data_IF_022868551713
#
_entry.id   IF_022868551713
#
_cell.length_a   1.000
_cell.length_b   1.000
_cell.length_c   1.000
_cell.angle_alpha   90.00
_cell.angle_beta   90.00
_cell.angle_gamma   90.00
#
_symmetry.space_group_name_H-M   'P 1'
#
loop_
_entity.id
_entity.type
_entity.pdbx_description
1 polymer ?
#
# COMPACT_ATOMS: atom_id res chain seq x y z
N UNK A 1 -69.70 2.37 -26.35
CA UNK A 1 -68.48 2.61 -25.94
C UNK A 1 -67.31 1.97 -26.78
N UNK A 2 -67.43 0.78 -27.88
CA UNK A 2 -66.36 0.88 -28.81
C UNK A 2 -66.57 1.83 -29.84
N UNK A 3 -68.14 2.26 -30.54
CA UNK A 3 -67.51 3.28 -31.54
C UNK A 3 -67.16 4.65 -30.92
N UNK A 4 -66.79 5.02 -30.23
CA UNK A 4 -66.19 6.28 -29.17
C UNK A 4 -64.58 5.92 -29.40
N UNK A 5 -64.30 4.82 -29.02
CA UNK A 5 -62.71 4.21 -29.14
C UNK A 5 -62.69 4.41 -30.48
N UNK A 6 -63.07 3.82 -31.85
CA UNK A 6 -62.98 4.16 -32.82
C UNK A 6 -62.66 5.24 -33.52
N UNK A 7 -63.86 5.71 -33.46
CA UNK A 7 -63.75 7.94 -33.53
C UNK A 7 -62.44 8.72 -32.88
N UNK A 8 -61.69 8.34 -31.76
CA UNK A 8 -60.93 8.65 -31.40
C UNK A 8 -59.70 8.44 -31.83
N UNK A 9 -59.38 7.12 -32.29
CA UNK A 9 -58.51 6.24 -32.85
C UNK A 9 -58.41 6.59 -34.73
N UNK A 10 -59.14 7.07 -34.92
CA UNK A 10 -59.04 7.57 -36.35
C UNK A 10 -58.99 8.89 -36.21
N UNK A 11 -59.17 9.92 -34.98
CA UNK A 11 -58.83 11.04 -35.12
C UNK A 11 -57.59 11.64 -34.78
N UNK A 12 -56.47 10.73 -34.47
CA UNK A 12 -55.26 10.40 -33.69
C UNK A 12 -54.46 9.74 -34.55
N UNK A 13 -54.63 9.68 -35.79
CA UNK A 13 -53.77 7.95 -36.17
C UNK A 13 -52.43 9.38 -36.57
N UNK A 14 -51.27 8.83 -36.09
CA UNK A 14 -50.02 9.42 -36.68
C UNK A 14 -49.71 9.21 -37.85
N UNK A 15 -49.56 10.31 -38.85
CA UNK A 15 -48.87 10.27 -40.28
C UNK A 15 -47.32 9.78 -39.94
N UNK A 16 -47.21 8.75 -39.78
CA UNK A 16 -45.88 7.87 -39.98
C UNK A 16 -46.01 7.22 -41.60
N UNK A 17 -46.34 7.74 -42.77
CA UNK A 17 -46.03 7.59 -43.73
C UNK A 17 -45.01 8.55 -44.84
N UNK A 18 -43.96 8.45 -45.31
CA UNK A 18 -43.05 8.96 -45.74
C UNK A 18 -42.23 9.76 -45.12
N UNK A 19 -41.28 8.92 -44.44
CA UNK A 19 -39.86 9.00 -44.27
C UNK A 19 -38.87 7.50 -43.88
N UNK A 20 -39.05 6.57 -44.99
CA UNK A 20 -38.56 5.67 -44.92
C UNK A 20 -38.04 5.51 -46.43
N UNK A 21 -38.34 6.47 -47.23
CA UNK A 21 -38.03 6.33 -48.84
C UNK A 21 -36.77 6.79 -49.24
N UNK A 22 -35.77 6.40 -48.61
CA UNK A 22 -34.34 6.52 -48.61
C UNK A 22 -34.00 5.91 -48.23
N UNK A 23 -33.29 4.90 -47.82
CA UNK A 23 -32.29 4.10 -46.94
C UNK A 23 -31.22 3.50 -48.50
N UNK A 24 -30.03 4.14 -49.04
CA UNK A 24 -29.46 3.19 -49.96
C UNK A 24 -28.74 2.66 -49.35
N UNK A 25 -29.28 1.16 -50.33
CA UNK A 25 -28.68 0.22 -50.44
C UNK A 25 -27.37 0.04 -50.38
N UNK A 26 -26.41 -1.01 -49.57
CA UNK A 26 -24.89 -1.00 -49.83
C UNK A 26 -24.19 -0.31 -48.64
N UNK A 27 -24.48 -0.77 -47.75
CA UNK A 27 -23.63 -0.85 -46.20
C UNK A 27 -22.38 -1.98 -46.51
N UNK A 28 -21.27 -1.45 -46.86
CA UNK A 28 -20.57 -2.72 -46.88
C UNK A 28 -19.63 -3.23 -45.51
N UNK A 29 -20.08 -2.35 -44.33
CA UNK A 29 -20.38 -2.85 -43.10
C UNK A 29 -20.97 -4.00 -42.87
N UNK A 30 -22.31 -4.93 -43.67
CA UNK A 30 -22.70 -5.99 -43.78
C UNK A 30 -22.23 -7.24 -44.05
N UNK A 31 -20.95 -6.94 -45.08
CA UNK A 31 -20.03 -8.26 -45.09
C UNK A 31 -19.21 -7.88 -44.62
N UNK A 32 -18.94 -8.12 -43.58
CA UNK A 32 -18.13 -7.97 -42.61
C UNK A 32 -18.08 -9.34 -41.51
N UNK A 33 -19.29 -9.87 -41.33
CA UNK A 33 -19.71 -10.75 -40.41
C UNK A 33 -19.84 -11.87 -41.32
N UNK A 34 -19.78 -12.43 -42.18
CA UNK A 34 -19.80 -13.65 -43.12
C UNK A 34 -18.46 -14.22 -43.49
N UNK A 35 -17.26 -13.17 -43.17
CA UNK A 35 -15.74 -13.19 -43.73
C UNK A 35 -14.75 -14.12 -42.22
N UNK A 36 -15.29 -14.45 -40.96
CA UNK A 36 -14.19 -15.29 -40.09
C UNK A 36 -14.60 -16.58 -40.10
N UNK A 37 -13.47 -17.08 -40.39
CA UNK A 37 -13.52 -18.61 -40.36
C UNK A 37 -14.44 -19.30 -39.07
N UNK A 38 -15.42 -20.44 -39.13
CA UNK A 38 -15.89 -20.92 -37.80
C UNK A 38 -14.75 -20.91 -37.09
N UNK A 39 -13.66 -21.56 -36.67
CA UNK A 39 -12.81 -21.69 -35.82
C UNK A 39 -12.80 -20.86 -35.09
N UNK A 40 -12.41 -19.56 -35.79
CA UNK A 40 -12.21 -17.74 -34.86
C UNK A 40 -13.10 -17.15 -34.19
N UNK A 41 -14.55 -17.93 -34.72
CA UNK A 41 -15.41 -17.56 -33.63
C UNK A 41 -15.63 -18.09 -32.20
N UNK A 42 -15.47 -19.76 -32.24
CA UNK A 42 -15.37 -20.84 -31.07
C UNK A 42 -14.31 -19.83 -30.30
N UNK A 43 -12.87 -19.60 -31.12
CA UNK A 43 -11.55 -19.17 -30.27
C UNK A 43 -12.18 -17.63 -29.62
N UNK A 44 -12.79 -16.90 -29.89
CA UNK A 44 -12.74 -15.63 -29.33
C UNK A 44 -14.15 -15.70 -28.49
N UNK A 45 -15.20 -16.58 -28.45
CA UNK A 45 -15.98 -17.35 -27.46
C UNK A 45 -15.13 -17.79 -25.64
N UNK A 46 -14.91 -18.76 -26.88
CA UNK A 46 -14.04 -19.16 -25.14
C UNK A 46 -13.11 -18.36 -24.77
N UNK A 47 -12.27 -17.39 -25.55
CA UNK A 47 -11.13 -17.03 -24.53
C UNK A 47 -12.13 -15.66 -24.18
N UNK A 48 -13.27 -14.95 -24.31
CA UNK A 48 -14.02 -14.47 -23.80
C UNK A 48 -14.42 -15.43 -22.43
N UNK A 49 -15.20 -16.53 -22.64
CA UNK A 49 -15.71 -16.97 -21.25
C UNK A 49 -14.40 -17.22 -20.84
N UNK A 50 -13.32 -17.81 -21.20
CA UNK A 50 -11.97 -17.90 -20.11
C UNK A 50 -11.78 -16.24 -19.51
N UNK A 51 -11.77 -15.54 -19.82
CA UNK A 51 -11.74 -13.64 -19.23
C UNK A 51 -12.97 -13.83 -18.41
N UNK A 52 -14.10 -13.84 -18.62
CA UNK A 52 -15.55 -13.88 -17.87
C UNK A 52 -14.98 -15.21 -16.36
N UNK A 53 -14.97 -16.01 -16.72
CA UNK A 53 -15.14 -16.73 -15.77
C UNK A 53 -13.55 -17.09 -15.27
N UNK A 54 -12.69 -17.01 -15.63
CA UNK A 54 -11.82 -16.15 -15.25
C UNK A 54 -11.15 -15.28 -14.25
N UNK A 55 -11.94 -13.98 -14.42
CA UNK A 55 -11.70 -13.23 -13.78
C UNK A 55 -12.43 -13.39 -12.02
N UNK A 56 -13.31 -13.94 -12.00
CA UNK A 56 -14.12 -14.39 -10.46
C UNK A 56 -12.98 -15.02 -9.90
N UNK A 57 -12.24 -16.03 -10.61
CA UNK A 57 -11.36 -16.91 -9.64
C UNK A 57 -9.99 -15.51 -9.51
N UNK A 58 -9.36 -15.08 -10.50
CA UNK A 58 -8.65 -13.82 -10.45
C UNK A 58 -8.63 -12.98 -9.27
N UNK A 59 -10.00 -12.38 -9.29
CA UNK A 59 -10.92 -11.48 -7.95
C UNK A 59 -10.93 -12.38 -6.49
N UNK A 60 -11.11 -13.52 -6.84
CA UNK A 60 -10.94 -14.44 -5.68
C UNK A 60 -9.51 -14.62 -5.12
N UNK A 61 -8.45 -14.82 -5.66
CA UNK A 61 -7.30 -15.29 -5.78
C UNK A 61 -6.81 -13.60 -4.73
N UNK A 62 -7.38 -12.48 -5.33
CA UNK A 62 -6.51 -11.33 -4.98
C UNK A 62 -6.32 -10.68 -3.83
N UNK A 63 -7.31 -11.01 -2.76
CA UNK A 63 -7.77 -11.16 -1.55
C UNK A 63 -7.62 -12.31 -0.39
N UNK A 64 -7.19 -13.49 -1.13
CA UNK A 64 -6.83 -14.47 -0.43
C UNK A 64 -5.71 -14.58 0.70
N UNK A 65 -5.72 -15.29 1.62
CA UNK A 65 -4.93 -14.64 2.44
C UNK A 65 -3.75 -16.60 2.62
N UNK A 66 -2.80 -16.27 3.06
CA UNK A 66 -1.87 -17.41 3.52
C UNK A 66 -2.40 -18.65 3.89
N UNK A 67 -2.46 -20.12 3.54
CA UNK A 67 -3.39 -20.92 3.71
C UNK A 67 -4.45 -21.23 3.05
N UNK A 68 -5.09 -20.36 2.14
CA UNK A 68 -6.14 -20.50 1.52
C UNK A 68 -6.13 -21.07 0.33
N UNK A 69 -6.88 -21.75 -0.65
CA UNK A 69 -6.61 -22.79 -1.68
C UNK A 69 -6.82 -21.54 -2.76
N UNK A 70 -6.81 -20.32 -2.96
CA UNK A 70 -6.39 -19.52 -3.85
C UNK A 70 -5.04 -18.29 -3.70
N UNK A 71 -4.72 -18.53 -2.99
CA UNK A 71 -3.37 -17.84 -2.56
C UNK A 71 -2.33 -18.12 -3.28
N UNK A 72 -1.65 -19.45 -3.76
CA UNK A 72 -1.08 -19.49 -4.71
C UNK A 72 -1.12 -18.96 -6.33
N UNK A 73 -2.51 -18.27 -6.43
CA UNK A 73 -3.28 -18.03 -7.73
C UNK A 73 -2.22 -16.33 -7.58
N UNK A 74 -2.79 -15.94 -6.70
CA UNK A 74 -2.72 -14.45 -5.96
C UNK A 74 -1.10 -13.99 -6.77
N UNK A 75 -0.22 -15.13 -5.58
CA UNK A 75 1.44 -14.93 -5.69
C UNK A 75 1.69 -15.38 -6.56
N UNK A 76 1.70 -16.33 -7.01
CA UNK A 76 2.55 -17.11 -8.74
C UNK A 76 1.81 -16.59 -9.94
N UNK A 77 0.47 -15.81 -10.08
CA UNK A 77 0.25 -15.18 -11.23
C UNK A 77 -0.10 -13.94 -11.29
N UNK A 78 -1.29 -13.52 -10.29
CA UNK A 78 -1.94 -12.18 -10.37
C UNK A 78 -0.40 -11.56 -10.19
N UNK A 79 0.39 -11.70 -9.12
CA UNK A 79 1.34 -10.49 -8.57
C UNK A 79 2.27 -10.47 -10.11
N UNK A 80 3.01 -11.70 -10.61
CA UNK A 80 3.49 -11.87 -11.79
C UNK A 80 3.28 -11.19 -12.86
N UNK A 81 1.71 -11.51 -13.31
CA UNK A 81 1.60 -10.83 -14.91
C UNK A 81 1.67 -9.26 -14.29
N UNK A 82 1.03 -8.60 -13.10
CA UNK A 82 0.90 -7.46 -12.52
C UNK A 82 3.01 -6.87 -12.66
N UNK A 83 3.56 -7.53 -12.36
CA UNK A 83 5.15 -7.42 -12.36
C UNK A 83 5.50 -7.23 -13.96
N UNK A 84 5.18 -8.52 -14.83
CA UNK A 84 5.51 -8.41 -15.92
C UNK A 84 4.96 -6.86 -16.95
N UNK A 85 3.85 -6.55 -16.19
CA UNK A 85 3.35 -5.09 -16.84
C UNK A 85 3.89 -3.63 -16.00
N UNK A 86 4.69 -4.13 -15.21
CA UNK A 86 5.42 -3.04 -14.33
C UNK A 86 6.20 -2.61 -15.18
N UNK A 87 6.02 -2.12 -15.92
CA UNK A 87 7.24 -1.29 -17.25
C UNK A 87 7.51 -0.12 -16.40
N UNK A 88 9.16 -0.42 -16.34
CA UNK A 88 10.15 0.71 -15.93
C UNK A 88 10.05 1.26 -14.65
N UNK A 89 11.52 1.54 -14.18
CA UNK A 89 11.69 1.50 -12.65
C UNK A 89 10.92 2.16 -11.62
N UNK A 90 10.45 3.59 -12.26
CA UNK A 90 9.53 3.85 -11.21
C UNK A 90 8.34 2.79 -11.08
N UNK A 91 7.57 2.40 -11.86
CA UNK A 91 6.64 1.32 -11.66
C UNK A 91 7.05 0.26 -11.23
N UNK A 92 8.48 -0.43 -11.16
CA UNK A 92 8.79 -1.53 -10.87
C UNK A 92 9.20 -1.43 -8.66
N UNK A 93 9.79 -0.20 -9.01
CA UNK A 93 9.47 0.28 -7.38
C UNK A 93 8.50 0.31 -6.52
N UNK A 94 7.40 0.67 -7.32
CA UNK A 94 6.36 1.09 -6.47
C UNK A 94 5.16 -0.07 -6.87
N UNK A 95 5.48 -1.30 -7.65
CA UNK A 95 5.10 -2.53 -7.61
C UNK A 95 5.44 -3.34 -6.38
N UNK A 96 6.94 -3.36 -6.10
CA UNK A 96 7.90 -4.00 -4.91
C UNK A 96 7.14 -3.83 -3.50
N UNK A 97 7.15 -1.81 -3.45
CA UNK A 97 5.92 -1.34 -2.19
C UNK A 97 5.31 -1.73 -2.15
N UNK A 98 4.00 -2.02 -2.70
CA UNK A 98 3.00 -2.50 -3.10
C UNK A 98 2.81 -3.90 -2.53
N UNK A 99 3.73 -5.15 -2.89
CA UNK A 99 3.86 -6.22 -2.60
C UNK A 99 4.01 -6.34 -1.14
N UNK A 100 5.63 -5.36 -0.43
CA UNK A 100 5.60 -5.74 0.85
C UNK A 100 4.76 -5.02 1.54
N UNK A 101 3.80 -3.80 1.24
CA UNK A 101 2.45 -4.09 2.07
C UNK A 101 1.75 -4.81 2.15
N UNK A 102 1.26 -5.61 1.07
CA UNK A 102 0.70 -6.57 0.97
C UNK A 102 0.90 -7.80 2.00
N UNK A 103 2.09 -8.22 2.20
CA UNK A 103 2.44 -9.12 2.97
C UNK A 103 2.10 -8.88 4.58
N UNK A 104 2.15 -7.41 5.11
CA UNK A 104 2.22 -6.82 6.35
C UNK A 104 0.67 -6.79 6.28
N UNK A 105 0.10 -6.35 5.26
CA UNK A 105 -1.43 -6.27 5.69
C UNK A 105 -2.06 -7.80 5.71
N UNK A 106 -1.47 -8.82 5.28
CA UNK A 106 -2.00 -9.96 5.13
C UNK A 106 -1.34 -10.97 6.64
N UNK A 107 -0.45 -10.59 7.43
CA UNK A 107 -0.11 -10.71 8.38
C UNK A 107 -1.21 -10.23 9.32
N UNK A 108 -1.24 -8.98 9.55
CA UNK A 108 -2.21 -8.16 10.40
C UNK A 108 -3.62 -8.53 10.36
N UNK A 109 -3.96 -9.26 8.72
CA UNK A 109 -5.12 -10.01 8.81
C UNK A 109 -5.49 -10.98 9.51
N UNK A 110 -4.67 -12.22 9.49
CA UNK A 110 -4.21 -13.09 9.92
C UNK A 110 -4.08 -13.29 11.05
N UNK A 111 -3.37 -12.22 12.51
CA UNK A 111 -3.60 -12.29 13.54
C UNK A 111 -4.49 -11.28 14.13
N UNK A 112 -5.38 -10.04 13.05
CA UNK A 112 -6.89 -10.56 13.45
C UNK A 112 -7.34 -11.14 13.57
N UNK A 113 -7.03 -12.48 12.64
CA UNK A 113 -8.15 -13.37 12.77
C UNK A 113 -7.94 -14.50 13.46
N UNK A 114 -6.99 -14.63 14.36
CA UNK A 114 -6.41 -15.62 15.08
C UNK A 114 -6.16 -16.90 14.12
N UNK A 115 -6.08 -16.82 13.33
CA UNK A 115 -5.88 -17.34 11.95
C UNK A 115 -3.64 -17.94 11.42
N UNK A 116 -3.15 -17.02 12.46
CA UNK A 116 -1.58 -17.17 12.26
C UNK A 116 -1.30 -18.47 12.95
N UNK A 117 -1.02 -19.67 11.92
CA UNK A 117 -0.31 -20.47 12.43
C UNK A 117 1.73 -20.23 12.37
N UNK A 118 2.48 -20.77 13.28
CA UNK A 118 4.06 -20.46 13.55
C UNK A 118 5.04 -20.57 12.18
N UNK A 119 4.69 -21.20 10.91
CA UNK A 119 5.26 -20.84 9.70
C UNK A 119 4.86 -19.67 8.75
N UNK A 120 3.51 -18.73 9.00
CA UNK A 120 3.27 -17.98 8.37
C UNK A 120 3.89 -16.54 8.60
N UNK A 121 3.95 -15.94 9.87
CA UNK A 121 5.29 -15.29 10.47
C UNK A 121 5.95 -14.90 9.94
N UNK A 122 7.23 -16.04 9.45
CA UNK A 122 7.99 -15.61 8.89
C UNK A 122 8.50 -15.56 7.50
N UNK A 123 7.70 -16.54 6.92
CA UNK A 123 7.21 -16.32 5.24
C UNK A 123 6.78 -15.44 5.05
N UNK A 124 5.59 -14.66 5.90
CA UNK A 124 5.29 -13.41 5.58
C UNK A 124 6.34 -12.24 5.88
N UNK A 125 7.39 -12.40 6.74
CA UNK A 125 8.31 -11.53 7.13
C UNK A 125 9.21 -11.52 6.02
N UNK A 126 9.87 -12.56 5.44
CA UNK A 126 10.82 -12.85 4.41
C UNK A 126 10.50 -12.38 3.16
N UNK A 127 8.96 -12.30 2.67
CA UNK A 127 8.92 -12.29 1.70
C UNK A 127 8.44 -10.33 1.39
N UNK A 128 7.67 -9.87 2.29
CA UNK A 128 8.03 -8.46 2.86
C UNK A 128 9.44 -7.45 2.38
N UNK A 129 10.48 -8.73 3.39
CA UNK A 129 11.59 -8.31 3.29
C UNK A 129 12.52 -7.49 2.08
N UNK A 130 11.91 -8.96 0.88
CA UNK A 130 12.48 -9.41 -0.14
C UNK A 130 12.12 -8.29 -0.94
N UNK A 131 10.56 -7.96 -1.12
CA UNK A 131 10.04 -7.30 -1.81
C UNK A 131 10.45 -5.33 -1.64
N UNK A 132 10.59 -5.30 -0.39
CA UNK A 132 11.30 -3.81 0.44
C UNK A 132 12.56 -3.85 -0.37
N UNK A 133 13.33 -4.53 -0.38
CA UNK A 133 14.58 -4.54 -0.75
C UNK A 133 14.56 -4.63 -2.08
N UNK A 134 14.01 -4.87 -2.75
CA UNK A 134 13.75 -4.76 -4.33
C UNK A 134 13.54 -3.75 -4.84
N UNK A 135 12.56 -3.00 -3.95
CA UNK A 135 11.75 -1.63 -4.11
C UNK A 135 12.80 -0.47 -3.92
N UNK A 136 13.69 -0.77 -2.68
CA UNK A 136 14.95 0.34 -2.29
C UNK A 136 16.08 -0.02 -3.29
N UNK A 137 16.61 -1.02 -4.15
CA UNK A 137 17.50 -1.25 -4.84
C UNK A 137 17.31 -0.65 -6.49
N UNK A 138 15.62 -0.84 -6.32
CA UNK A 138 15.06 -0.35 -8.01
C UNK A 138 15.57 1.49 -7.61
N UNK A 139 14.90 2.07 -6.59
CA UNK A 139 15.19 3.49 -6.14
C UNK A 139 16.47 4.00 -5.96
N UNK A 140 17.30 3.08 -5.57
CA UNK A 140 19.02 3.25 -5.80
C UNK A 140 19.63 3.53 -7.23
N UNK A 141 19.53 2.17 -8.28
CA UNK A 141 19.59 2.71 -9.47
C UNK A 141 18.96 4.11 -9.95
N UNK A 142 17.76 4.18 -9.94
CA UNK A 142 17.17 5.56 -10.21
C UNK A 142 17.48 6.72 -9.65
N UNK A 143 17.91 6.92 -8.58
CA UNK A 143 19.17 8.33 -7.94
C UNK A 143 20.61 8.43 -8.71
N UNK A 144 21.36 7.12 -9.04
CA UNK A 144 22.45 7.28 -9.88
C UNK A 144 22.46 8.17 -11.19
N UNK A 145 21.15 7.63 -11.74
CA UNK A 145 20.87 8.01 -13.42
C UNK A 145 19.90 9.39 -12.90
N UNK A 146 20.02 10.19 -12.29
CA UNK A 146 19.53 11.35 -12.03
C UNK A 146 18.34 11.69 -11.49
N UNK A 147 17.39 10.32 -11.46
CA UNK A 147 16.03 10.45 -10.52
C UNK A 147 15.65 11.00 -9.27
N UNK A 148 16.57 11.67 -8.67
CA UNK A 148 16.65 12.01 -7.13
C UNK A 148 15.00 12.36 -6.33
N UNK A 149 14.50 13.33 -7.32
CA UNK A 149 13.22 13.69 -7.10
C UNK A 149 11.74 12.80 -6.95
N UNK A 150 11.83 11.62 -8.13
CA UNK A 150 11.12 10.49 -8.57
C UNK A 150 11.73 9.61 -7.03
N UNK A 151 12.48 9.24 -6.68
CA UNK A 151 13.41 8.61 -5.45
C UNK A 151 12.79 9.00 -4.24
N UNK A 152 12.93 10.07 -3.59
CA UNK A 152 12.36 10.62 -2.85
C UNK A 152 10.39 10.45 -2.70
N UNK A 153 10.14 11.25 -3.30
CA UNK A 153 8.86 10.29 -3.94
C UNK A 153 8.26 8.79 -3.63
N UNK A 154 9.36 8.03 -4.21
CA UNK A 154 8.70 6.49 -3.74
C UNK A 154 8.99 5.84 -2.21
N UNK A 155 10.52 7.05 -1.69
CA UNK A 155 10.71 6.48 -0.55
C UNK A 155 9.81 7.33 0.48
N UNK A 156 9.74 8.20 0.32
CA UNK A 156 8.36 8.81 1.44
C UNK A 156 7.40 8.07 1.26
N UNK A 157 6.59 7.29 0.02
CA UNK A 157 5.81 6.36 0.02
C UNK A 157 5.82 5.47 0.97
N UNK A 158 6.95 4.82 0.77
CA UNK A 158 7.71 3.58 1.64
C UNK A 158 7.97 3.63 3.06
N UNK A 159 7.85 5.27 3.67
CA UNK A 159 8.09 4.99 4.74
C UNK A 159 6.89 5.67 5.92
N UNK A 160 6.06 6.21 4.71
CA UNK A 160 4.69 6.71 5.31
C UNK A 160 4.12 5.23 6.01
N UNK A 161 4.55 4.40 4.61
CA UNK A 161 3.90 2.70 4.63
C UNK A 161 4.23 2.13 5.95
N UNK A 162 5.80 2.05 5.82
CA UNK A 162 6.34 1.41 7.23
C UNK A 162 6.20 1.78 8.77
N UNK A 163 5.91 3.18 8.63
CA UNK A 163 5.60 3.69 10.23
C UNK A 163 4.02 3.25 10.78
N UNK A 164 3.05 3.45 9.31
CA UNK A 164 1.98 2.46 9.47
C UNK A 164 1.79 1.66 10.00
N UNK A 165 2.90 0.17 9.24
CA UNK A 165 2.47 -0.77 9.81
C UNK A 165 3.27 -1.02 11.72
N UNK A 166 4.20 -0.36 11.37
CA UNK A 166 5.08 0.26 12.88
C UNK A 166 3.92 -0.26 13.83
N UNK A 167 3.20 0.91 13.68
CA UNK A 167 2.63 1.70 14.79
C UNK A 167 0.94 0.65 14.68
N UNK A 168 0.50 -0.30 13.78
CA UNK A 168 -0.34 -1.48 13.90
C UNK A 168 0.35 -2.59 14.73
N UNK A 169 1.19 -2.89 14.03
CA UNK A 169 2.51 -3.65 15.17
C UNK A 169 2.29 -3.71 16.80
N UNK A 170 2.63 -2.36 16.89
CA UNK A 170 2.99 -2.11 18.13
C UNK A 170 1.50 -1.97 18.91
N UNK A 171 0.50 -2.08 18.34
CA UNK A 171 -1.25 -1.80 19.19
C UNK A 171 -1.55 -3.49 19.31
N UNK A 172 -1.31 -4.86 18.13
CA UNK A 172 -1.47 -5.76 17.93
C UNK A 172 -0.04 -6.73 18.96
N UNK A 173 0.99 -5.70 19.27
CA UNK A 173 2.29 -6.72 20.02
C UNK A 173 1.21 -7.17 21.43
N UNK A 174 0.56 -7.04 21.79
CA UNK A 174 -0.18 -7.40 23.07
C UNK A 174 -0.91 -8.87 23.33
N UNK A 175 -0.91 -9.41 21.77
CA UNK A 175 -1.95 -10.08 21.30
C UNK A 175 -1.61 -11.23 21.07
N UNK A 176 0.04 -11.06 20.73
CA UNK A 176 0.64 -12.20 19.95
C UNK A 176 2.33 -11.86 19.83
N UNK A 177 3.19 -11.34 21.32
CA UNK A 177 3.98 -11.21 21.66
C UNK A 177 5.12 -11.00 20.79
N UNK A 178 5.71 -12.50 20.97
CA UNK A 178 6.62 -13.28 20.06
C UNK A 178 6.71 -13.15 18.16
N UNK A 179 5.06 -13.52 17.62
CA UNK A 179 4.84 -13.77 16.65
C UNK A 179 4.95 -12.51 16.00
N UNK A 180 4.53 -11.08 16.51
CA UNK A 180 5.03 -9.97 16.26
C UNK A 180 6.26 -9.19 15.96
N UNK A 181 6.88 -9.76 17.28
CA UNK A 181 8.31 -8.81 18.04
C UNK A 181 8.70 -9.08 16.49
N UNK A 182 9.36 -10.03 15.90
CA UNK A 182 9.92 -11.08 14.78
C UNK A 182 9.74 -10.14 13.27
N UNK A 183 8.25 -9.77 13.31
CA UNK A 183 8.04 -8.73 12.03
C UNK A 183 8.70 -7.55 12.24
N UNK A 184 7.80 -7.26 13.60
CA UNK A 184 7.99 -6.15 13.66
C UNK A 184 9.42 -5.51 13.86
N UNK A 185 10.37 -6.56 14.21
CA UNK A 185 11.94 -5.72 13.80
C UNK A 185 12.36 -5.85 12.29
N UNK A 186 11.77 -6.72 11.60
CA UNK A 186 12.05 -6.36 9.97
C UNK A 186 11.74 -4.93 9.59
N UNK A 187 10.37 -4.80 10.15
CA UNK A 187 9.71 -3.13 10.23
C UNK A 187 10.54 -2.33 10.10
N UNK A 188 10.85 -2.21 11.33
CA UNK A 188 11.63 -1.50 11.96
C UNK A 188 13.08 -0.99 11.60
N UNK A 189 14.06 -2.07 11.40
CA UNK A 189 15.42 -1.87 10.69
C UNK A 189 14.96 -1.40 9.14
N UNK A 190 13.90 -1.87 8.13
CA UNK A 190 13.62 -0.92 7.24
C UNK A 190 13.24 0.34 7.37
N UNK A 191 13.06 0.84 7.95
CA UNK A 191 12.00 2.10 8.81
C UNK A 191 13.25 3.04 8.84
N UNK A 192 14.36 2.49 9.47
CA UNK A 192 15.29 3.47 9.89
C UNK A 192 16.28 3.48 8.48
N UNK A 193 16.34 2.33 8.05
CA UNK A 193 17.56 2.11 6.41
C UNK A 193 16.87 3.72 5.55
N UNK A 194 15.49 3.18 5.43
CA UNK A 194 14.56 4.34 4.59
C UNK A 194 14.72 5.77 5.08
N UNK A 195 14.33 5.86 6.51
CA UNK A 195 14.59 7.31 6.93
C UNK A 195 15.71 8.50 7.02
N UNK A 196 17.17 7.03 7.00
CA UNK A 196 18.57 7.79 6.92
C UNK A 196 18.33 7.88 4.96
N UNK A 197 18.16 7.59 4.50
CA UNK A 197 18.23 7.25 2.71
C UNK A 197 17.60 8.54 2.33
N UNK A 198 16.33 8.86 3.63
CA UNK A 198 15.73 9.97 3.07
C UNK A 198 16.25 11.36 3.73
N UNK A 199 16.71 11.44 4.58
CA UNK A 199 17.57 12.68 5.08
C UNK A 199 18.45 12.82 4.04
N UNK A 200 19.21 12.45 3.60
CA UNK A 200 20.74 12.31 2.22
C UNK A 200 20.02 12.81 0.85
N UNK A 201 18.99 11.97 1.12
CA UNK A 201 18.11 12.44 -0.40
C UNK A 201 17.20 14.05 -0.16
N UNK A 202 16.75 14.27 0.83
CA UNK A 202 16.61 15.63 1.22
C UNK A 202 17.11 16.50 1.37
N UNK A 203 18.61 15.92 1.66
CA UNK A 203 19.75 17.42 1.58
C UNK A 203 20.13 17.62 0.25
N UNK A 204 20.22 16.61 -0.61
CA UNK A 204 21.06 16.38 -1.84
C UNK A 204 19.79 17.13 -3.04
N UNK A 205 18.83 17.24 -2.75
CA UNK A 205 17.86 17.85 -3.15
C UNK A 205 17.78 19.42 -2.97
N UNK A 206 17.79 19.84 -1.71
CA UNK A 206 18.24 21.15 -1.19
C UNK A 206 19.42 21.61 -1.52
N UNK A 207 20.14 21.04 -2.14
CA UNK A 207 22.00 21.35 -2.79
C UNK A 207 22.07 20.85 -4.45
N UNK A 208 21.04 20.29 -4.94
CA UNK A 208 20.83 20.06 -6.11
C UNK A 208 20.49 21.83 -7.04
N UNK A 209 21.56 22.33 -7.72
CA UNK A 209 21.67 23.54 -8.52
C UNK A 209 20.50 23.16 -9.66
N UNK A 210 20.27 22.66 -9.88
CA UNK A 210 19.07 22.11 -11.03
C UNK A 210 17.37 22.22 -10.68
N UNK A 211 17.64 21.66 -9.15
CA UNK A 211 16.37 21.71 -8.14
C UNK A 211 15.09 21.30 -9.02
N UNK A 212 14.10 21.11 -8.51
CA UNK A 212 12.86 20.23 -9.25
C UNK A 212 12.05 21.24 -10.18
N UNK A 213 11.76 21.24 -11.08
CA UNK A 213 10.54 21.73 -11.85
C UNK A 213 9.87 22.26 -11.04
N UNK A 214 9.31 23.13 -10.90
CA UNK A 214 7.96 24.05 -9.87
C UNK A 214 6.70 23.01 -10.37
N UNK A 215 6.25 22.83 -11.65
CA UNK A 215 5.30 21.96 -11.77
C UNK A 215 5.56 20.45 -10.78
N UNK A 216 6.35 20.01 -10.92
CA UNK A 216 6.87 19.05 -9.83
C UNK A 216 6.61 19.03 -8.00
N UNK A 217 6.52 20.16 -7.75
CA UNK A 217 6.22 20.97 -6.56
C UNK A 217 4.77 21.02 -6.25
N UNK A 218 4.27 21.29 -7.37
CA UNK A 218 3.05 21.75 -7.73
C UNK A 218 1.78 20.41 -7.48
N UNK A 219 2.71 19.30 -8.43
CA UNK A 219 2.03 18.10 -8.14
C UNK A 219 1.98 17.39 -6.98
N UNK A 220 3.55 17.66 -6.24
CA UNK A 220 3.46 16.63 -5.13
C UNK A 220 2.40 17.47 -4.15
N UNK A 221 2.47 18.87 -3.90
CA UNK A 221 1.53 19.89 -3.18
C UNK A 221 0.05 19.22 -3.31
N UNK A 222 -0.38 19.02 -4.54
CA UNK A 222 -1.48 18.43 -4.76
C UNK A 222 -2.24 16.67 -4.96
N UNK A 223 -0.84 16.12 -4.51
CA UNK A 223 -0.82 14.63 -4.15
C UNK A 223 -0.91 14.70 -2.55
N UNK A 224 -0.20 15.46 -1.93
CA UNK A 224 -0.53 15.44 -0.59
C UNK A 224 -2.03 16.38 0.02
N UNK A 225 -2.77 17.12 -0.95
CA UNK A 225 -3.56 17.60 -0.30
C UNK A 225 -5.26 16.69 -0.47
N UNK A 226 -4.90 15.70 -1.72
CA UNK A 226 -5.66 14.69 -2.00
C UNK A 226 -5.52 13.56 -0.99
N UNK A 227 -4.24 13.76 -0.62
CA UNK A 227 -4.70 12.03 0.35
C UNK A 227 -5.00 13.01 1.59
N UNK A 228 -4.70 13.64 2.23
CA UNK A 228 -5.23 14.50 3.50
C UNK A 228 -7.03 14.48 3.53
N UNK A 229 -7.26 14.74 1.85
CA UNK A 229 -8.71 14.84 1.59
C UNK A 229 -9.15 13.64 1.98
N UNK A 230 -9.25 12.36 1.39
CA UNK A 230 -9.19 11.15 1.76
C UNK A 230 -9.42 10.89 3.01
N UNK A 231 -8.35 11.39 4.07
CA UNK A 231 -8.19 10.95 5.64
C UNK A 231 -9.44 10.94 5.87
N UNK A 232 -9.22 12.61 5.88
CA UNK A 232 -10.76 13.66 6.47
C UNK A 232 -12.10 12.73 6.04
N UNK A 233 -12.29 12.26 5.02
CA UNK A 233 -13.86 11.95 4.37
C UNK A 233 -13.55 10.08 5.08
N UNK A 234 -12.80 9.70 5.35
CA UNK A 234 -12.62 8.32 6.36
C UNK A 234 -12.92 8.57 7.61
N UNK A 235 -12.09 9.81 8.44
CA UNK A 235 -12.58 10.11 9.68
C UNK A 235 -14.32 10.64 9.94
N UNK A 236 -14.72 11.86 8.70
CA UNK A 236 -15.83 11.98 8.74
C UNK A 236 -17.11 11.14 8.74
N UNK A 237 -16.74 9.97 8.02
CA UNK A 237 -17.40 8.72 8.11
C UNK A 237 -17.41 8.09 8.76
N UNK A 238 -16.62 7.88 9.93
CA UNK A 238 -16.24 7.01 11.04
C UNK A 238 -17.49 7.90 12.02
N UNK A 239 -17.53 9.27 12.45
CA UNK A 239 -18.16 9.69 13.34
C UNK A 239 -19.08 9.53 14.32
N UNK A 240 -19.89 8.63 13.14
CA UNK A 240 -21.63 8.13 13.68
C UNK A 240 -21.27 6.89 14.65
N UNK A 241 -19.82 6.23 14.53
CA UNK A 241 -19.85 4.82 14.82
C UNK A 241 -18.59 4.82 16.43
N UNK A 242 -18.73 5.43 17.70
CA UNK A 242 -18.39 5.45 19.23
C UNK A 242 -16.97 5.39 18.94
N UNK A 243 -16.32 6.65 19.24
CA UNK A 243 -14.85 6.74 18.14
C UNK A 243 -14.45 6.51 19.64
N UNK A 244 -13.66 5.06 19.86
CA UNK A 244 -12.06 4.58 20.37
C UNK A 244 -11.02 5.80 20.22
N UNK A 245 -10.03 5.41 20.48
CA UNK A 245 -8.88 6.23 20.49
C UNK A 245 -8.04 6.49 18.93
N UNK A 246 -7.91 5.26 17.98
CA UNK A 246 -7.89 5.59 16.26
C UNK A 246 -8.12 6.53 15.98
N UNK A 247 -9.49 6.84 16.16
CA UNK A 247 -10.05 8.34 15.32
C UNK A 247 -9.10 9.54 15.84
N UNK A 248 -8.88 9.41 17.32
CA UNK A 248 -8.41 10.41 18.02
C UNK A 248 -6.85 10.36 17.26
N UNK A 249 -6.15 9.61 17.48
CA UNK A 249 -4.82 9.64 16.72
C UNK A 249 -4.54 9.87 15.07
N UNK A 250 -6.12 9.46 14.48
CA UNK A 250 -5.59 9.65 12.96
C UNK A 250 -6.24 11.27 13.33
N UNK A 251 -7.12 12.16 13.36
CA UNK A 251 -7.25 13.27 13.69
C UNK A 251 -6.03 14.38 13.69
N UNK A 252 -5.52 13.89 15.03
CA UNK A 252 -3.91 14.52 15.43
C UNK A 252 -2.52 14.44 13.77
N UNK A 253 -2.97 13.12 13.36
CA UNK A 253 -2.20 13.23 12.52
C UNK A 253 -2.44 14.36 11.37
N UNK A 254 -3.62 14.62 10.65
CA UNK A 254 -4.33 15.19 9.49
C UNK A 254 -3.95 16.33 9.98
N UNK A 255 -4.27 16.73 10.98
CA UNK A 255 -3.89 18.05 11.52
C UNK A 255 -2.64 18.76 10.91
N UNK A 256 -1.70 17.47 11.79
CA UNK A 256 0.09 18.16 11.17
C UNK A 256 0.02 17.60 10.28
N UNK A 257 -0.51 17.00 9.19
CA UNK A 257 -0.51 16.96 7.47
C UNK A 257 -0.77 18.33 6.95
N UNK A 258 -1.97 18.97 7.63
CA UNK A 258 -2.30 20.32 7.38
C UNK A 258 -1.84 21.22 7.26
N UNK A 259 -0.69 21.42 8.59
CA UNK A 259 0.66 22.29 9.08
C UNK A 259 1.61 22.17 7.70
N UNK A 260 1.63 20.98 7.45
CA UNK A 260 3.26 20.70 6.83
C UNK A 260 2.41 21.04 5.29
N UNK A 261 1.08 20.63 4.54
CA UNK A 261 0.82 21.03 3.20
C UNK A 261 0.76 22.60 3.29
N UNK A 262 -0.07 23.40 4.33
CA UNK A 262 -0.13 24.84 4.88
C UNK A 262 1.46 25.70 4.32
N UNK A 263 2.65 25.06 5.06
CA UNK A 263 3.86 25.26 5.07
C UNK A 263 4.55 25.39 3.48
N UNK A 264 4.33 24.15 2.52
CA UNK A 264 4.36 23.60 1.54
C UNK A 264 3.85 24.65 0.12
N UNK A 265 2.84 25.54 0.63
CA UNK A 265 2.08 25.66 -0.58
C UNK A 265 2.66 27.16 -0.12
N UNK A 266 3.25 27.78 1.07
CA UNK A 266 3.70 28.77 1.58
C UNK A 266 4.96 29.16 0.66
N UNK A 267 5.72 27.99 0.67
CA UNK A 267 7.13 28.14 0.58
C UNK A 267 7.06 27.83 -1.62
N UNK A 268 6.07 27.40 -1.62
CA UNK A 268 5.78 27.28 -3.16
C UNK A 268 5.75 28.69 -3.99
N UNK A 269 4.44 29.56 -3.13
CA UNK A 269 4.46 30.89 -3.27
C UNK A 269 6.05 32.18 -3.18
N UNK A 270 6.18 31.50 -3.15
CA UNK A 270 7.74 32.12 -2.80
C UNK A 270 9.04 31.59 -3.86
N UNK A 271 9.07 30.89 -4.60
CA UNK A 271 9.65 30.19 -5.84
C UNK A 271 10.45 29.30 -5.74
N UNK A 272 10.32 28.44 -4.41
CA UNK A 272 11.45 27.72 -3.44
C UNK A 272 10.99 26.49 -3.55
N UNK A 273 10.84 25.97 -4.49
CA UNK A 273 10.47 24.86 -5.33
C UNK A 273 10.73 23.27 -4.73
N UNK A 274 11.95 22.98 -4.37
CA UNK A 274 12.82 22.22 -3.42
C UNK A 274 12.14 22.09 -2.00
N UNK A 275 11.73 23.13 -1.19
CA UNK A 275 11.32 22.94 -0.03
C UNK A 275 10.00 22.36 -0.23
N UNK A 276 9.36 23.56 -0.47
CA UNK A 276 7.49 23.04 -1.61
C UNK A 276 7.47 21.54 -0.95
N UNK A 277 8.55 21.26 -2.06
CA UNK A 277 7.94 19.71 -2.61
C UNK A 277 8.49 18.82 -1.23
N UNK A 278 9.47 19.09 -0.72
CA UNK A 278 9.92 18.18 0.85
C UNK A 278 8.89 18.05 1.80
N UNK A 279 8.37 19.27 2.08
CA UNK A 279 7.16 19.74 2.84
C UNK A 279 5.69 19.03 2.66
N UNK A 280 5.41 18.89 1.23
CA UNK A 280 4.60 18.19 0.62
C UNK A 280 4.58 17.04 0.87
N UNK A 281 5.99 16.23 0.70
CA UNK A 281 6.16 15.10 1.31
C UNK A 281 5.76 14.41 2.49
N UNK A 282 6.97 15.41 3.67
CA UNK A 282 6.13 15.13 5.00
C UNK A 282 4.80 14.99 4.95
N UNK A 283 3.70 16.34 4.52
CA UNK A 283 2.13 16.33 4.61
C UNK A 283 1.79 14.90 4.02
N UNK A 284 2.41 14.27 3.18
CA UNK A 284 1.32 13.15 2.47
C UNK A 284 1.96 11.62 3.13
N UNK A 285 3.17 11.84 4.06
CA UNK A 285 3.94 10.65 4.65
C UNK A 285 2.86 10.88 6.27
N UNK A 286 2.86 11.71 7.01
CA UNK A 286 1.76 11.64 8.39
C UNK A 286 0.59 11.65 7.53
N UNK A 287 0.06 12.03 6.35
CA UNK A 287 -1.68 11.79 5.97
C UNK A 287 -1.61 9.71 5.81
N UNK A 288 -0.56 9.31 5.08
CA UNK A 288 -0.25 7.81 5.38
C UNK A 288 -0.71 6.92 6.16
N UNK A 289 -0.31 7.78 7.09
CA UNK A 289 -0.20 6.72 8.64
C UNK A 289 -1.66 7.01 9.07
N UNK A 290 -2.23 8.26 9.05
CA UNK A 290 -3.31 8.20 9.48
C UNK A 290 -4.28 7.27 8.81
N UNK A 291 -3.88 7.27 7.14
CA UNK A 291 -5.04 6.04 6.43
C UNK A 291 -4.92 4.74 7.14
N UNK A 292 -3.81 4.67 7.67
CA UNK A 292 -3.68 2.72 7.79
C UNK A 292 -3.87 3.03 9.46
N UNK A 293 -4.06 3.78 10.16
CA UNK A 293 -4.62 3.98 11.56
C UNK A 293 -6.05 3.46 11.56
N UNK A 294 -6.68 4.27 10.44
CA UNK A 294 -8.30 4.29 10.14
C UNK A 294 -9.15 2.87 9.41
N UNK A 295 -7.92 2.07 8.76
CA UNK A 295 -8.18 1.31 7.87
C UNK A 295 -8.15 -0.14 9.08
N UNK A 296 -7.21 -0.15 10.11
CA UNK A 296 -7.59 -1.75 11.03
C UNK A 296 -8.73 -1.67 12.18
N UNK A 297 -8.67 -0.26 12.24
CA UNK A 297 -10.22 -0.13 13.20
C UNK A 297 -11.03 -0.58 12.77
N UNK A 298 -11.32 -0.25 11.06
CA UNK A 298 -12.38 -0.73 10.42
C UNK A 298 -12.52 -1.82 10.41
N UNK A 299 -11.29 -3.04 9.89
CA UNK A 299 -11.19 -4.44 9.94
C UNK A 299 -11.06 -5.12 11.40
N UNK A 300 -10.77 -4.75 12.36
CA UNK A 300 -10.95 -5.06 13.58
C UNK A 300 -12.91 -5.35 14.25
N UNK A 301 -12.84 -3.89 14.34
CA UNK A 301 -14.74 -3.66 14.21
C UNK A 301 -15.54 -4.25 13.61
N UNK A 302 -15.45 -4.55 12.23
CA UNK A 302 -15.83 -5.47 11.55
C UNK A 302 -16.12 -6.62 12.32
N UNK A 303 -15.35 -7.21 12.58
CA UNK A 303 -15.28 -9.02 13.39
C UNK A 303 -15.65 -9.09 14.44
N UNK A 304 -15.35 -7.86 15.17
CA UNK A 304 -15.85 -8.22 16.73
C UNK A 304 -17.16 -8.18 17.00
N UNK A 305 -18.09 -7.32 15.48
CA UNK A 305 -19.43 -7.21 15.86
C UNK A 305 -20.34 -8.38 14.78
N UNK A 306 -19.48 -9.15 14.60
CA UNK A 306 -20.30 -10.64 14.09
C UNK A 306 -20.35 -11.71 15.05
N UNK A 307 -21.33 -12.49 15.08
CA UNK A 307 -21.23 -13.26 16.13
C UNK A 307 -20.82 -14.16 15.77
N UNK A 308 -19.68 -14.70 16.38
CA UNK A 308 -19.30 -16.18 16.57
C UNK A 308 -20.26 -17.37 15.87
N UNK A 309 -20.27 -17.62 14.45
CA UNK A 309 -21.22 -18.40 13.95
C UNK A 309 -20.38 -19.16 14.39
N UNK A 310 -20.98 -19.83 15.42
CA UNK A 310 -21.42 -21.37 16.25
C UNK A 310 -21.91 -22.28 15.74
N UNK A 311 -20.26 -22.85 15.23
CA UNK A 311 -20.09 -24.03 14.26
C UNK A 311 -20.26 -25.19 15.29
N UNK A 312 -20.61 -25.23 16.42
CA UNK A 312 -21.48 -26.50 16.76
C UNK A 312 -22.96 -26.65 16.65
N UNK A 313 -23.16 -27.60 15.07
CA UNK A 313 -24.26 -28.01 14.55
C UNK A 313 -23.81 -28.69 15.20
N UNK A 314 -24.19 -29.67 16.61
CA UNK A 314 -25.15 -30.86 17.02
C UNK A 314 -26.12 -31.16 15.75
N UNK A 315 -25.59 -31.69 14.24
CA UNK A 315 -26.78 -31.79 13.34
C UNK A 315 -26.25 -33.59 13.29
N UNK A 316 -27.20 -34.03 14.12
CA UNK A 316 -27.22 -35.75 13.90
C UNK A 316 -28.09 -36.18 12.51
N UNK A 317 -27.27 -36.59 11.56
CA UNK A 317 -27.83 -37.35 10.81
C UNK A 317 -29.34 -38.24 10.80
N UNK A 318 -29.57 -38.27 9.68
CA UNK A 318 -31.02 -39.10 9.78
C UNK A 318 -30.40 -40.81 10.05
N UNK A 319 -30.96 -41.38 10.95
CA UNK A 319 -30.70 -42.63 10.67
C UNK A 319 -31.68 -43.19 9.60
N UNK A 320 -30.44 -44.16 8.77
CA UNK A 320 -30.94 -44.90 7.30
C UNK A 320 -30.77 -46.34 7.92
N UNK A 321 -31.97 -46.56 8.12
CA UNK A 321 -31.82 -48.10 8.62
C UNK A 321 -31.70 -48.93 7.33
N UNK A 322 -30.25 -49.88 6.95
CA UNK A 322 -30.36 -50.61 6.43
C UNK A 322 -30.18 -52.21 6.77
N UNK A 323 -31.43 -52.80 6.59
CA UNK A 323 -31.62 -53.73 7.54
C UNK A 323 -31.06 -55.28 6.71
N UNK A 324 -30.47 -56.34 7.84
CA UNK A 324 -29.59 -57.24 7.18
C UNK A 324 -29.83 -58.25 6.52
N UNK A 325 -28.60 -59.23 6.05
CA UNK A 325 -28.73 -60.06 5.54
C UNK A 325 -27.58 -61.00 6.05
N UNK A 326 -27.17 -61.74 6.57
CA UNK A 326 -26.10 -62.95 7.16
C UNK A 326 -25.53 -63.44 5.62
N UNK A 327 -23.71 -63.64 5.69
CA UNK A 327 -23.48 -65.12 5.85
C UNK A 327 -22.00 -64.98 5.63
N UNK A 328 -21.27 -66.12 6.32
CA UNK A 328 -20.41 -67.14 6.08
C UNK A 328 -18.61 -66.26 6.49
N UNK A 329 -18.29 -66.49 7.96
CA UNK A 329 -17.25 -67.50 8.04
C UNK A 329 -15.95 -66.95 7.78
N UNK A 330 -15.05 -66.64 8.89
CA UNK A 330 -13.33 -66.69 9.31
C UNK A 330 -12.75 -67.85 8.76
N UNK A 331 -11.80 -68.37 8.60
CA UNK A 331 -10.59 -68.88 9.64
C UNK A 331 -9.24 -68.23 9.07
N UNK A 332 -8.81 -67.88 10.28
CA UNK A 332 -7.28 -67.45 10.60
C UNK A 332 -6.77 -68.60 10.58
N UNK A 333 -4.99 -68.40 10.52
CA UNK A 333 -4.01 -69.38 11.25
C UNK A 333 -3.10 -68.26 11.82
N UNK A 334 -2.36 -67.90 13.13
CA UNK A 334 -1.41 -69.12 13.70
C UNK A 334 0.04 -68.74 13.21
N UNK A 335 1.08 -68.05 13.63
CA UNK A 335 1.56 -68.42 15.29
C UNK A 335 2.60 -67.76 14.81
N UNK A 336 2.95 -67.60 16.67
CA UNK A 336 4.59 -66.87 17.54
C UNK A 336 5.56 -67.11 16.60
N UNK A 337 6.64 -65.99 17.12
CA UNK A 337 7.30 -66.18 18.55
C UNK A 337 8.28 -65.02 18.81
N UNK A 338 8.17 -64.82 19.99
CA UNK A 338 9.02 -64.37 21.42
C UNK A 338 10.64 -63.87 21.04
N UNK A 339 10.49 -62.80 21.83
CA UNK A 339 11.52 -62.46 22.89
C UNK A 339 12.81 -62.73 22.30
N UNK A 340 14.01 -61.70 23.04
CA UNK A 340 14.24 -61.17 24.16
C UNK A 340 15.27 -60.00 23.76
N UNK A 341 15.34 -59.04 24.60
CA UNK A 341 15.68 -58.71 26.35
C UNK A 341 16.76 -57.91 25.88
N UNK A 342 17.45 -57.05 27.05
CA UNK A 342 18.65 -56.66 27.61
C UNK A 342 18.92 -55.21 26.86
N UNK A 343 19.04 -54.23 27.31
CA UNK A 343 19.03 -53.74 29.09
C UNK A 343 20.86 -53.03 29.09
N UNK A 344 20.78 -51.82 29.51
CA UNK A 344 21.47 -51.08 29.92
C UNK A 344 22.23 -49.76 29.21
N UNK A 345 22.80 -48.54 29.47
CA UNK A 345 23.31 -48.02 30.45
C UNK A 345 23.28 -46.99 30.31
N UNK A 346 22.64 -45.62 31.54
CA UNK A 346 23.08 -44.44 31.20
C UNK A 346 24.55 -44.14 31.83
N UNK A 347 25.38 -43.53 31.49
CA UNK A 347 25.54 -42.15 32.08
C UNK A 347 26.10 -40.84 31.15
N UNK A 348 25.38 -39.57 31.92
CA UNK A 348 26.52 -38.31 31.55
C UNK A 348 27.42 -37.96 31.14
N UNK A 349 27.52 -36.98 30.10
CA UNK A 349 28.68 -36.19 29.37
C UNK A 349 28.29 -35.36 29.37
N UNK A 350 29.16 -34.03 29.78
CA UNK A 350 29.17 -33.04 30.11
C UNK A 350 29.74 -32.20 28.69
N UNK A 351 28.95 -30.43 28.78
CA UNK A 351 29.47 -29.98 27.52
C UNK A 351 31.03 -29.49 27.55
N UNK A 352 31.24 -29.59 25.79
CA UNK A 352 32.87 -28.69 26.11
C UNK A 352 32.65 -27.34 26.06
N UNK A 353 33.50 -26.96 26.46
CA UNK A 353 33.73 -25.23 26.77
C UNK A 353 34.14 -24.37 25.80
N UNK A 354 33.96 -23.19 25.88
CA UNK A 354 34.40 -21.53 25.17
C UNK A 354 35.65 -22.04 24.52
N UNK A 355 35.60 -21.66 23.33
CA UNK A 355 37.11 -20.88 22.43
C UNK A 355 36.52 -19.07 22.01
N UNK A 356 37.01 -18.44 22.58
CA UNK A 356 37.42 -17.08 22.03
C UNK A 356 37.23 -17.14 20.74
N UNK A 357 36.31 -15.57 20.69
CA UNK A 357 36.11 -14.96 19.63
C UNK A 357 36.29 -13.26 20.40
N UNK A 358 37.46 -12.28 19.61
CA UNK A 358 37.76 -11.24 20.39
C UNK A 358 37.12 -10.14 19.97
N UNK A 359 36.42 -9.49 21.14
CA UNK A 359 35.48 -8.67 21.51
C UNK A 359 35.97 -7.22 20.22
N UNK A 360 35.06 -6.99 19.40
CA UNK A 360 35.01 -5.53 18.47
C UNK A 360 34.21 -4.51 19.42
N UNK A 361 34.86 -3.28 19.83
CA UNK A 361 34.45 -2.38 19.98
C UNK A 361 33.23 -1.59 20.02
N UNK A 362 32.96 -1.56 21.30
CA UNK A 362 32.44 -0.43 21.51
C UNK A 362 32.77 1.08 21.43
N UNK A 363 31.66 1.94 21.19
CA UNK A 363 32.31 3.00 20.38
C UNK A 363 31.55 3.79 21.52
N UNK A 364 32.40 4.17 22.77
CA UNK A 364 31.94 4.81 23.61
C UNK A 364 31.27 6.26 22.96
N UNK A 365 30.10 6.80 22.84
CA UNK A 365 29.81 8.09 22.73
C UNK A 365 30.16 9.05 23.80
N UNK A 366 31.41 9.71 24.00
CA UNK A 366 31.76 10.63 24.59
C UNK A 366 30.79 11.86 24.65
N UNK A 367 29.70 12.50 25.78
CA UNK A 367 29.11 13.30 26.30
C UNK A 367 30.10 14.79 26.21
N UNK A 368 29.97 15.50 25.23
CA UNK A 368 30.57 16.98 25.17
C UNK A 368 29.90 17.62 26.11
N UNK A 369 30.11 18.55 27.06
CA UNK A 369 29.60 19.16 27.69
C UNK A 369 29.27 20.59 26.77
N UNK A 370 27.87 21.57 26.62
CA UNK A 370 28.01 22.57 26.29
C UNK A 370 28.68 23.70 27.80
N UNK A 371 29.53 24.14 27.24
CA UNK A 371 29.83 25.47 28.40
C UNK A 371 29.42 26.48 27.47
N UNK A 372 28.45 27.58 28.19
CA UNK A 372 28.08 28.96 28.28
C UNK A 372 29.33 29.80 28.39
N UNK A 373 29.78 30.31 26.98
CA UNK A 373 30.63 31.11 27.38
C UNK A 373 29.88 32.43 26.57
N UNK A 374 29.75 33.58 27.38
CA UNK A 374 29.07 35.07 27.00
C UNK A 374 30.06 35.71 26.64
N UNK A 375 29.75 36.51 25.32
CA UNK A 375 30.74 38.04 25.48
C UNK A 375 30.61 38.24 23.85
N UNK A 376 29.72 39.12 24.76
CA UNK A 376 29.06 40.56 23.80
C UNK A 376 30.65 41.40 23.22
N UNK A 377 30.35 41.66 21.72
CA UNK A 377 30.68 42.42 20.93
C UNK A 377 29.76 43.64 20.18
N UNK A 378 30.60 44.84 20.39
CA UNK A 378 29.63 45.94 20.37
C UNK A 378 29.46 46.25 18.95
N UNK A 379 28.24 46.60 18.92
CA UNK A 379 27.66 47.29 17.27
C UNK A 379 28.07 48.92 17.34
N UNK A 380 28.55 49.38 16.43
CA UNK A 380 28.70 51.09 16.39
C UNK A 380 27.80 51.14 15.43
N UNK A 381 26.84 52.42 16.32
CA UNK A 381 25.73 52.92 15.63
C UNK A 381 26.33 54.14 14.59
N UNK A 382 25.94 54.01 13.88
CA UNK A 382 26.66 55.56 12.63
C UNK A 382 25.06 56.56 12.49
N UNK A 383 24.58 57.36 13.31
CA UNK A 383 23.77 58.30 12.56
C UNK A 383 24.66 59.20 12.05
N UNK A 384 24.46 59.86 10.64
CA UNK A 384 23.63 60.59 10.47
C UNK A 384 23.86 62.09 10.47
N UNK A 385 24.70 62.48 9.36
CA UNK A 385 24.43 64.22 8.44
C UNK A 385 24.27 64.36 7.67
N UNK A 386 22.97 64.97 6.89
CA UNK A 386 23.10 65.64 5.68
C UNK A 386 23.64 66.46 5.07
N UNK A 387 23.66 66.39 3.46
CA UNK A 387 24.21 67.59 2.90
C UNK A 387 23.01 67.28 1.81
N UNK A 388 21.98 68.37 1.85
CA UNK A 388 21.11 68.46 0.25
C UNK A 388 22.25 69.49 -0.71
N UNK A 389 21.53 69.70 -2.07
CA UNK A 389 21.91 70.84 -2.98
C UNK A 389 22.71 70.18 -3.57
N UNK A 390 22.74 70.23 -5.16
CA UNK A 390 21.88 70.91 -6.36
C UNK A 390 21.78 70.39 -7.54
N UNK A 391 20.48 70.36 -8.08
CA UNK A 391 20.08 70.31 -9.12
C UNK A 391 20.43 71.81 -10.05
N UNK A 392 20.27 71.67 -10.97
CA UNK A 392 19.52 71.93 -12.38
C UNK A 392 20.50 71.51 -13.07
N UNK A 393 20.18 71.48 -14.49
CA UNK A 393 18.61 71.53 -15.62
C UNK A 393 19.38 71.45 -17.07
N UNK A 394 18.05 70.67 -18.27
CA UNK A 394 18.36 70.52 -19.41
C UNK A 394 19.03 70.86 -20.00
N UNK A 395 19.41 69.97 -21.54
CA UNK A 395 19.25 70.02 -22.76
C UNK A 395 19.64 69.13 -23.36
N UNK A 396 18.26 68.35 -23.92
CA UNK A 396 17.13 68.55 -25.34
C UNK A 396 18.25 68.13 -26.67
N UNK A 397 17.46 67.45 -27.59
CA UNK A 397 17.71 66.96 -28.58
C UNK A 397 17.94 65.53 -29.00
N UNK A 398 16.97 64.85 -29.78
CA UNK A 398 16.58 64.52 -30.52
C UNK A 398 17.02 65.29 -31.76
N UNK A 399 17.36 64.22 -32.95
CA UNK A 399 17.17 63.79 -34.00
C UNK A 399 17.27 63.01 -34.99
N UNK A 400 16.60 61.90 -35.41
CA UNK A 400 16.87 61.08 -36.92
C UNK A 400 18.02 61.61 -37.74
N UNK A 401 19.13 60.52 -38.31
CA UNK A 401 18.91 59.83 -39.39
C UNK A 401 19.33 58.36 -39.51
#
# INVERSE_FOLDING_TARGET
MRELLVRHVRAHAPVVDTMWAKVPERSRWARCHVWMPRPMVGATIAGMSVLVLGSGVAFAAEHALPGELLYPMKVHLNEEVRAAFSVGPRARAAWNTRRAERRLEEFESLLAAGRLDDRTPEELADRFTAHARAATAVMGQMESQGAGATVEELRSDLEGSLRAHDDILARLEPRARERVRGVRGHVQSLLTDTTNARVVGEAQVRESKEGPAPGTAERRVARAATAIARVEQVIARAEGRAHGDTVRAARARVVRAQEDLRAARAVLGTGAAADAMLRADAAFRVAREAQALLRVDGTLQLRTRLPESTANGDAHPPDVQLESSDDARIPTPGSSVRADDRSGDSPAGSPPALRDVPARGVFDVQLVPEHAEQKRRDVPRRSGRERRLLVPDQHRGEIRE
#
